data_IF_432232135383
#
_entry.id   IF_432232135383
#
_cell.length_a   1.000
_cell.length_b   1.000
_cell.length_c   1.000
_cell.angle_alpha   90.00
_cell.angle_beta   90.00
_cell.angle_gamma   90.00
#
_symmetry.space_group_name_H-M   'P 1'
#
loop_
_entity.id
_entity.type
_entity.pdbx_description
1 polymer ?
2 non-polymer ?
3 water ?
#
# COMPACT_ATOMS: atom_id res chain seq x y z
N UNK A 2 21.31 -12.89 -6.02
CA UNK A 2 20.27 -11.87 -5.91
C UNK A 2 20.28 -10.94 -7.12
N UNK A 3 19.14 -10.29 -7.36
CA UNK A 3 18.95 -9.44 -8.53
C UNK A 3 18.39 -8.11 -8.08
N UNK A 4 18.90 -7.03 -8.64
CA UNK A 4 18.40 -5.71 -8.30
C UNK A 4 17.20 -5.33 -9.14
N UNK A 5 16.33 -4.51 -8.56
CA UNK A 5 15.23 -3.94 -9.32
C UNK A 5 15.78 -2.88 -10.26
N UNK A 6 15.43 -2.99 -11.54
CA UNK A 6 15.74 -1.94 -12.51
C UNK A 6 14.62 -0.90 -12.47
N UNK A 7 13.44 -1.26 -12.96
CA UNK A 7 12.25 -0.42 -12.89
C UNK A 7 11.11 -1.24 -12.32
N UNK A 8 10.41 -0.68 -11.34
CA UNK A 8 9.21 -1.31 -10.80
C UNK A 8 8.04 -0.34 -10.86
N UNK A 9 6.85 -0.91 -10.92
CA UNK A 9 5.61 -0.17 -10.84
C UNK A 9 4.64 -0.99 -9.99
N UNK A 10 3.77 -0.30 -9.27
CA UNK A 10 2.74 -0.98 -8.49
C UNK A 10 1.45 -0.19 -8.62
N UNK A 11 0.34 -0.91 -8.45
CA UNK A 11 -0.99 -0.34 -8.53
C UNK A 11 -1.76 -0.81 -7.30
N UNK A 12 -2.29 0.13 -6.53
CA UNK A 12 -3.03 -0.20 -5.31
C UNK A 12 -3.98 0.94 -5.02
N UNK A 13 -5.27 0.64 -4.92
CA UNK A 13 -6.22 1.68 -4.59
C UNK A 13 -6.44 1.95 -3.12
N UNK A 14 -5.70 1.29 -2.24
CA UNK A 14 -5.93 1.28 -0.79
C UNK A 14 -7.21 0.51 -0.51
N UNK A 15 -8.36 1.13 -0.74
CA UNK A 15 -9.63 0.41 -0.73
C UNK A 15 -10.63 1.23 -1.53
N UNK A 16 -11.30 0.61 -2.51
CA UNK A 16 -12.20 1.38 -3.36
C UNK A 16 -13.28 2.07 -2.55
N UNK A 17 -13.87 1.36 -1.58
CA UNK A 17 -14.94 1.98 -0.80
C UNK A 17 -14.40 3.12 0.06
N UNK A 18 -13.13 3.06 0.47
CA UNK A 18 -12.53 4.18 1.18
C UNK A 18 -12.38 5.40 0.28
N UNK A 19 -11.92 5.20 -0.96
CA UNK A 19 -11.86 6.31 -1.91
C UNK A 19 -13.23 6.96 -2.07
N UNK A 20 -14.26 6.14 -2.25
CA UNK A 20 -15.58 6.69 -2.51
C UNK A 20 -16.14 7.38 -1.28
N UNK A 21 -15.80 6.88 -0.10
CA UNK A 21 -16.16 7.56 1.14
C UNK A 21 -15.45 8.90 1.25
N UNK A 22 -14.13 8.92 1.02
CA UNK A 22 -13.37 10.16 1.14
C UNK A 22 -13.94 11.24 0.23
N UNK A 23 -14.25 10.88 -1.02
CA UNK A 23 -14.73 11.84 -2.00
C UNK A 23 -16.23 12.05 -1.95
N UNK A 24 -16.94 11.31 -1.09
CA UNK A 24 -18.38 11.36 -1.02
C UNK A 24 -18.90 12.47 -0.12
N UNK A 25 -20.21 12.45 0.09
CA UNK A 25 -20.93 13.54 0.73
C UNK A 25 -20.95 13.45 2.25
N UNK A 26 -20.33 12.42 2.84
CA UNK A 26 -20.21 12.32 4.29
C UNK A 26 -18.85 12.87 4.73
N UNK A 27 -17.77 12.32 4.18
CA UNK A 27 -16.45 12.85 4.52
C UNK A 27 -16.21 14.21 3.89
N UNK A 28 -16.80 14.47 2.72
CA UNK A 28 -16.55 15.71 1.97
C UNK A 28 -15.06 16.01 1.89
N UNK A 29 -14.29 14.98 1.56
CA UNK A 29 -12.85 15.04 1.59
C UNK A 29 -12.21 14.91 0.23
N UNK A 30 -10.92 14.61 0.24
CA UNK A 30 -10.12 14.51 -0.97
C UNK A 30 -8.80 13.85 -0.59
N UNK A 31 -7.92 13.73 -1.56
CA UNK A 31 -6.55 13.32 -1.28
C UNK A 31 -5.61 14.14 -2.14
N UNK A 32 -4.37 14.24 -1.69
CA UNK A 32 -3.30 14.78 -2.50
C UNK A 32 -2.18 13.76 -2.59
N UNK A 33 -1.42 13.88 -3.67
CA UNK A 33 -0.40 12.91 -4.06
C UNK A 33 0.93 13.62 -4.23
N UNK A 34 1.99 12.97 -3.77
CA UNK A 34 3.34 13.52 -3.87
C UNK A 34 4.21 12.35 -4.33
N UNK A 35 4.55 12.34 -5.62
CA UNK A 35 5.34 11.24 -6.14
C UNK A 35 4.55 10.00 -6.43
N UNK A 36 3.22 10.11 -6.52
CA UNK A 36 2.30 9.00 -6.76
C UNK A 36 1.28 9.49 -7.78
N UNK A 37 0.87 8.61 -8.70
CA UNK A 37 -0.17 8.92 -9.65
C UNK A 37 -1.49 8.24 -9.31
N UNK A 38 -2.44 8.35 -10.23
CA UNK A 38 -3.78 7.79 -10.01
C UNK A 38 -4.45 7.49 -11.34
N UNK A 39 -4.92 6.26 -11.50
CA UNK A 39 -5.57 5.79 -12.72
C UNK A 39 -6.25 4.47 -12.38
N UNK A 40 -7.36 4.19 -13.07
CA UNK A 40 -8.11 2.95 -12.83
C UNK A 40 -8.52 2.80 -11.36
N UNK A 41 -8.79 3.92 -10.68
CA UNK A 41 -9.12 3.89 -9.25
C UNK A 41 -8.03 3.22 -8.43
N UNK A 42 -6.78 3.34 -8.89
CA UNK A 42 -5.63 2.78 -8.20
C UNK A 42 -4.55 3.84 -8.13
N UNK A 43 -3.96 4.00 -6.95
CA UNK A 43 -2.75 4.80 -6.85
C UNK A 43 -1.61 4.11 -7.59
N UNK A 44 -0.77 4.92 -8.24
CA UNK A 44 0.24 4.44 -9.18
C UNK A 44 1.60 4.77 -8.60
N UNK A 45 2.39 3.74 -8.36
CA UNK A 45 3.69 3.86 -7.71
C UNK A 45 4.78 3.50 -8.71
N UNK A 46 5.88 4.24 -8.64
CA UNK A 46 6.97 4.07 -9.58
C UNK A 46 8.26 4.07 -8.79
N UNK A 47 9.06 3.01 -8.92
CA UNK A 47 10.26 2.87 -8.13
C UNK A 47 11.39 2.24 -8.91
N UNK A 48 12.61 2.50 -8.44
CA UNK A 48 13.76 1.87 -9.07
C UNK A 48 14.71 1.24 -8.06
N UNK A 49 14.19 0.78 -6.93
CA UNK A 49 15.04 0.15 -5.93
C UNK A 49 14.36 -1.08 -5.34
N UNK A 50 15.17 -1.89 -4.69
CA UNK A 50 14.75 -3.17 -4.18
C UNK A 50 15.57 -4.28 -4.77
N UNK A 51 15.28 -5.49 -4.31
CA UNK A 51 16.05 -6.64 -4.74
C UNK A 51 15.18 -7.89 -4.64
N UNK A 52 15.47 -8.86 -5.49
CA UNK A 52 14.75 -10.12 -5.55
C UNK A 52 15.77 -11.24 -5.53
N UNK A 53 15.61 -12.16 -4.58
CA UNK A 53 16.41 -13.38 -4.51
C UNK A 53 15.61 -14.44 -5.26
N UNK A 54 15.92 -14.60 -6.55
CA UNK A 54 15.13 -15.49 -7.39
C UNK A 54 15.26 -16.94 -6.96
N UNK A 55 16.46 -17.34 -6.52
CA UNK A 55 16.66 -18.72 -6.11
C UNK A 55 15.71 -19.11 -4.99
N UNK A 56 15.45 -18.20 -4.05
CA UNK A 56 14.61 -18.51 -2.90
C UNK A 56 13.22 -17.88 -2.97
N UNK A 57 12.90 -17.19 -4.06
CA UNK A 57 11.62 -16.50 -4.24
C UNK A 57 11.28 -15.59 -3.07
N UNK A 58 12.21 -14.71 -2.71
CA UNK A 58 11.97 -13.65 -1.75
C UNK A 58 12.35 -12.32 -2.40
N UNK A 59 11.79 -11.24 -1.87
CA UNK A 59 12.12 -9.95 -2.44
C UNK A 59 11.51 -8.83 -1.64
N UNK A 60 11.99 -7.62 -1.94
CA UNK A 60 11.42 -6.38 -1.46
C UNK A 60 11.46 -5.39 -2.60
N UNK A 61 10.31 -4.80 -2.92
CA UNK A 61 10.16 -3.82 -3.98
C UNK A 61 9.75 -2.52 -3.30
N UNK A 62 10.60 -1.50 -3.40
CA UNK A 62 10.43 -0.26 -2.65
C UNK A 62 9.96 0.88 -3.54
N UNK A 63 9.03 1.69 -3.03
CA UNK A 63 8.52 2.83 -3.77
C UNK A 63 8.57 4.09 -2.92
N UNK A 64 8.95 5.22 -3.51
CA UNK A 64 8.81 6.51 -2.82
C UNK A 64 7.38 7.02 -3.02
N UNK A 65 7.10 8.16 -2.40
CA UNK A 65 5.85 8.85 -2.64
C UNK A 65 4.86 8.69 -1.50
N UNK A 66 3.94 9.64 -1.43
CA UNK A 66 2.94 9.65 -0.37
C UNK A 66 1.55 9.99 -0.91
N UNK A 67 0.56 9.47 -0.20
CA UNK A 67 -0.85 9.79 -0.37
C UNK A 67 -1.32 10.45 0.92
N UNK A 68 -2.06 11.54 0.80
CA UNK A 68 -2.55 12.28 1.96
C UNK A 68 -4.07 12.42 1.84
N UNK A 69 -4.80 11.63 2.62
CA UNK A 69 -6.26 11.70 2.65
C UNK A 69 -6.71 12.70 3.70
N UNK A 70 -7.74 13.49 3.38
CA UNK A 70 -8.34 14.39 4.36
C UNK A 70 -9.86 14.32 4.24
N UNK A 71 -10.53 14.68 5.33
CA UNK A 71 -11.98 14.68 5.37
C UNK A 71 -12.46 15.27 6.67
N UNK A 72 -13.77 15.49 6.74
CA UNK A 72 -14.41 15.97 7.97
C UNK A 72 -13.74 17.23 8.51
N UNK A 73 -13.52 18.20 7.62
CA UNK A 73 -12.91 19.46 8.04
C UNK A 73 -11.53 19.32 8.63
N UNK A 74 -10.79 18.28 8.24
CA UNK A 74 -9.45 18.06 8.74
C UNK A 74 -9.36 17.08 9.89
N UNK A 75 -10.49 16.64 10.45
CA UNK A 75 -10.44 15.62 11.50
C UNK A 75 -9.83 14.34 10.96
N UNK A 76 -10.27 13.91 9.78
CA UNK A 76 -9.64 12.80 9.08
C UNK A 76 -8.40 13.32 8.37
N UNK A 77 -7.25 12.71 8.68
CA UNK A 77 -5.96 13.15 8.16
C UNK A 77 -5.08 11.91 8.20
N UNK A 78 -4.92 11.27 7.04
CA UNK A 78 -4.24 9.98 6.95
C UNK A 78 -3.18 10.05 5.87
N UNK A 79 -1.94 9.79 6.25
CA UNK A 79 -0.82 9.80 5.33
C UNK A 79 -0.25 8.40 5.22
N UNK A 80 -0.05 7.95 3.98
CA UNK A 80 0.59 6.67 3.69
C UNK A 80 1.76 6.96 2.76
N UNK A 81 2.97 6.57 3.16
CA UNK A 81 4.15 6.92 2.39
C UNK A 81 5.12 5.75 2.29
N UNK A 82 5.94 5.78 1.23
CA UNK A 82 7.06 4.85 1.08
C UNK A 82 6.61 3.39 1.16
N UNK A 83 5.65 3.02 0.31
CA UNK A 83 5.16 1.65 0.35
C UNK A 83 6.25 0.68 -0.11
N UNK A 84 6.17 -0.54 0.41
CA UNK A 84 7.11 -1.60 0.09
C UNK A 84 6.33 -2.89 0.00
N UNK A 85 6.52 -3.63 -1.09
CA UNK A 85 6.01 -4.98 -1.24
C UNK A 85 7.14 -5.94 -0.89
N UNK A 86 6.96 -6.70 0.18
CA UNK A 86 7.92 -7.71 0.61
C UNK A 86 7.26 -9.07 0.44
N UNK A 87 8.01 -10.04 -0.08
CA UNK A 87 7.44 -11.36 -0.28
C UNK A 87 8.44 -12.45 0.09
N UNK A 88 7.89 -13.55 0.57
CA UNK A 88 8.65 -14.77 0.86
C UNK A 88 7.77 -15.90 0.33
N UNK A 89 8.15 -16.48 -0.80
CA UNK A 89 7.19 -17.38 -1.39
C UNK A 89 5.96 -16.60 -1.81
N UNK A 90 4.81 -17.27 -1.77
CA UNK A 90 3.55 -16.69 -2.24
C UNK A 90 2.81 -15.90 -1.16
N UNK A 91 3.48 -15.52 -0.09
CA UNK A 91 2.92 -14.63 0.92
C UNK A 91 3.87 -13.47 1.13
N UNK A 92 3.41 -12.45 1.83
CA UNK A 92 4.25 -11.29 2.04
C UNK A 92 3.60 -10.25 2.90
N UNK A 93 4.16 -9.04 2.83
CA UNK A 93 3.73 -7.92 3.65
C UNK A 93 3.73 -6.65 2.82
N UNK A 94 2.73 -5.82 3.04
CA UNK A 94 2.69 -4.47 2.50
C UNK A 94 3.07 -3.54 3.64
N UNK A 95 4.20 -2.87 3.50
CA UNK A 95 4.77 -2.01 4.54
C UNK A 95 4.68 -0.56 4.08
N UNK A 96 4.41 0.35 5.01
CA UNK A 96 4.38 1.77 4.69
C UNK A 96 4.62 2.57 5.96
N UNK A 97 4.99 3.84 5.78
CA UNK A 97 5.01 4.81 6.86
C UNK A 97 3.63 5.44 6.95
N UNK A 98 3.02 5.40 8.13
CA UNK A 98 1.62 5.81 8.29
C UNK A 98 1.48 6.77 9.46
N UNK A 99 0.81 7.90 9.21
CA UNK A 99 0.36 8.83 10.24
C UNK A 99 -1.13 9.04 10.05
N UNK A 100 -1.92 8.91 11.11
CA UNK A 100 -3.36 9.04 10.94
C UNK A 100 -3.98 9.60 12.20
N UNK A 101 -5.15 10.21 12.04
CA UNK A 101 -5.92 10.78 13.14
C UNK A 101 -7.15 9.95 13.47
N UNK A 102 -7.56 9.99 14.74
CA UNK A 102 -8.81 9.38 15.18
C UNK A 102 -9.96 10.38 15.03
N UNK A 103 -11.16 10.00 15.47
CA UNK A 103 -12.33 10.86 15.31
C UNK A 103 -12.30 12.11 16.18
N UNK A 104 -11.41 12.18 17.17
CA UNK A 104 -11.18 13.41 17.92
C UNK A 104 -10.17 14.32 17.24
N UNK A 105 -9.63 13.91 16.10
CA UNK A 105 -8.58 14.66 15.46
C UNK A 105 -7.21 14.44 16.05
N UNK A 106 -7.04 13.43 16.90
CA UNK A 106 -5.75 13.16 17.52
C UNK A 106 -4.90 12.29 16.60
N UNK A 107 -3.72 12.78 16.25
CA UNK A 107 -2.85 12.08 15.32
C UNK A 107 -1.93 11.10 16.04
N UNK A 108 -1.63 10.00 15.36
CA UNK A 108 -0.66 9.01 15.80
C UNK A 108 0.29 8.75 14.64
N UNK A 109 1.58 8.83 14.91
CA UNK A 109 2.59 8.39 13.95
C UNK A 109 2.85 6.91 14.22
N UNK A 110 2.36 6.05 13.33
CA UNK A 110 2.57 4.61 13.46
C UNK A 110 3.96 4.19 13.02
N UNK A 111 4.74 5.12 12.47
CA UNK A 111 6.04 4.79 11.95
C UNK A 111 5.93 3.90 10.72
N UNK A 112 7.01 3.18 10.47
CA UNK A 112 7.04 2.22 9.38
C UNK A 112 6.45 0.91 9.89
N UNK A 113 5.37 0.46 9.26
CA UNK A 113 4.55 -0.60 9.83
C UNK A 113 4.01 -1.49 8.72
N UNK A 114 3.73 -2.75 9.06
CA UNK A 114 2.99 -3.61 8.15
C UNK A 114 1.54 -3.15 8.13
N UNK A 115 1.07 -2.68 6.97
CA UNK A 115 -0.32 -2.26 6.80
C UNK A 115 -1.21 -3.45 6.50
N UNK A 116 -0.68 -4.47 5.83
CA UNK A 116 -1.46 -5.66 5.53
C UNK A 116 -0.58 -6.83 5.19
N UNK A 117 -1.14 -8.02 5.37
CA UNK A 117 -0.47 -9.23 4.93
C UNK A 117 -0.93 -9.59 3.53
N UNK A 118 0.01 -10.07 2.73
CA UNK A 118 -0.23 -10.36 1.33
C UNK A 118 -0.34 -11.85 1.09
N UNK A 119 -1.33 -12.23 0.29
CA UNK A 119 -1.48 -13.59 -0.21
C UNK A 119 -1.52 -13.48 -1.73
N UNK A 120 -0.45 -13.93 -2.39
CA UNK A 120 -0.34 -13.76 -3.83
C UNK A 120 -1.18 -14.78 -4.57
N UNK A 121 -2.04 -14.29 -5.46
CA UNK A 121 -2.74 -15.17 -6.39
C UNK A 121 -1.87 -15.48 -7.60
N UNK A 122 -0.92 -14.60 -7.91
CA UNK A 122 0.05 -14.80 -8.97
C UNK A 122 1.34 -14.16 -8.51
N UNK A 123 2.45 -14.87 -8.67
CA UNK A 123 3.76 -14.30 -8.36
C UNK A 123 4.77 -15.00 -9.25
N UNK A 124 5.40 -14.25 -10.14
CA UNK A 124 6.31 -14.81 -11.12
C UNK A 124 7.65 -14.10 -10.99
N UNK A 125 8.72 -14.88 -10.96
CA UNK A 125 10.07 -14.35 -10.85
C UNK A 125 10.94 -15.06 -11.87
N UNK A 126 11.79 -14.30 -12.56
CA UNK A 126 12.72 -14.85 -13.53
C UNK A 126 14.03 -14.07 -13.40
N UNK A 127 14.97 -14.37 -14.30
CA UNK A 127 16.23 -13.64 -14.31
C UNK A 127 16.04 -12.17 -14.62
N UNK A 128 14.98 -11.82 -15.35
CA UNK A 128 14.85 -10.47 -15.88
C UNK A 128 13.60 -9.73 -15.42
N UNK A 129 12.65 -10.40 -14.78
CA UNK A 129 11.39 -9.76 -14.41
C UNK A 129 10.80 -10.43 -13.18
N UNK A 130 10.00 -9.66 -12.45
CA UNK A 130 9.13 -10.19 -11.41
C UNK A 130 7.80 -9.46 -11.48
N UNK A 131 6.72 -10.17 -11.19
CA UNK A 131 5.41 -9.54 -11.19
C UNK A 131 4.48 -10.36 -10.32
N UNK A 132 3.41 -9.73 -9.86
CA UNK A 132 2.46 -10.46 -9.06
C UNK A 132 1.27 -9.63 -8.67
N UNK A 133 0.28 -10.32 -8.13
CA UNK A 133 -0.92 -9.71 -7.59
C UNK A 133 -1.27 -10.42 -6.29
N UNK A 134 -1.68 -9.65 -5.29
CA UNK A 134 -1.96 -10.21 -3.98
C UNK A 134 -3.18 -9.56 -3.34
N UNK A 135 -3.94 -10.37 -2.60
CA UNK A 135 -4.92 -9.80 -1.68
C UNK A 135 -4.19 -9.19 -0.48
N UNK A 136 -4.82 -8.19 0.12
CA UNK A 136 -4.25 -7.41 1.22
C UNK A 136 -5.20 -7.51 2.41
N UNK A 137 -4.72 -8.11 3.49
CA UNK A 137 -5.51 -8.31 4.71
C UNK A 137 -5.02 -7.35 5.77
N UNK A 138 -5.91 -6.48 6.24
CA UNK A 138 -5.52 -5.37 7.09
C UNK A 138 -4.89 -5.84 8.40
N UNK A 139 -3.79 -5.19 8.79
CA UNK A 139 -3.09 -5.48 10.03
C UNK A 139 -3.75 -4.78 11.22
N UNK A 140 -3.25 -5.10 12.41
CA UNK A 140 -3.71 -4.42 13.62
C UNK A 140 -3.42 -2.92 13.54
N UNK A 141 -2.19 -2.56 13.21
CA UNK A 141 -1.85 -1.14 13.11
C UNK A 141 -2.65 -0.46 12.01
N UNK A 142 -2.88 -1.17 10.89
CA UNK A 142 -3.70 -0.59 9.84
C UNK A 142 -5.12 -0.33 10.29
N UNK A 143 -5.71 -1.27 11.03
CA UNK A 143 -7.05 -1.07 11.57
C UNK A 143 -7.10 0.17 12.47
N UNK A 144 -6.10 0.34 13.34
CA UNK A 144 -6.06 1.53 14.17
C UNK A 144 -5.90 2.79 13.33
N UNK A 145 -5.08 2.73 12.28
CA UNK A 145 -4.88 3.90 11.44
C UNK A 145 -6.16 4.30 10.72
N UNK A 146 -7.03 3.33 10.44
CA UNK A 146 -8.35 3.63 9.89
C UNK A 146 -9.38 3.92 10.98
N UNK A 147 -8.93 4.31 12.17
CA UNK A 147 -9.81 4.74 13.25
C UNK A 147 -10.80 3.65 13.66
N UNK A 148 -10.40 2.39 13.49
CA UNK A 148 -11.20 1.23 13.88
C UNK A 148 -12.48 1.08 13.06
N UNK A 149 -12.60 1.78 11.92
CA UNK A 149 -13.76 1.56 11.06
C UNK A 149 -13.66 0.24 10.30
N UNK A 150 -12.46 -0.29 10.10
CA UNK A 150 -12.25 -1.62 9.57
C UNK A 150 -11.59 -2.45 10.66
N UNK A 151 -12.00 -3.71 10.78
CA UNK A 151 -11.39 -4.62 11.74
C UNK A 151 -10.13 -5.24 11.15
N UNK A 152 -9.22 -5.72 12.01
CA UNK A 152 -8.07 -6.48 11.51
C UNK A 152 -8.54 -7.68 10.69
N UNK A 153 -7.89 -7.89 9.55
CA UNK A 153 -8.27 -8.95 8.64
C UNK A 153 -9.21 -8.53 7.54
N UNK A 154 -9.76 -7.33 7.60
CA UNK A 154 -10.57 -6.81 6.50
C UNK A 154 -9.74 -6.82 5.21
N UNK A 155 -10.38 -7.21 4.11
CA UNK A 155 -9.71 -7.21 2.82
C UNK A 155 -9.71 -5.80 2.25
N UNK A 156 -8.52 -5.29 1.95
CA UNK A 156 -8.38 -4.01 1.28
C UNK A 156 -8.41 -4.25 -0.23
N UNK A 157 -8.14 -3.23 -1.03
CA UNK A 157 -7.95 -3.47 -2.46
C UNK A 157 -6.75 -4.40 -2.64
N UNK A 158 -6.78 -5.25 -3.66
CA UNK A 158 -5.59 -6.05 -3.98
C UNK A 158 -4.51 -5.15 -4.56
N UNK A 159 -3.27 -5.61 -4.44
CA UNK A 159 -2.12 -4.87 -4.96
C UNK A 159 -1.46 -5.68 -6.06
N UNK A 160 -1.00 -5.00 -7.12
CA UNK A 160 -0.25 -5.64 -8.18
C UNK A 160 1.04 -4.87 -8.42
N UNK A 161 2.03 -5.58 -8.94
CA UNK A 161 3.30 -4.94 -9.27
C UNK A 161 3.94 -5.66 -10.44
N UNK A 162 4.83 -4.94 -11.11
CA UNK A 162 5.71 -5.55 -12.09
C UNK A 162 7.06 -4.86 -11.98
N UNK A 163 8.11 -5.61 -12.27
CA UNK A 163 9.46 -5.08 -12.15
C UNK A 163 10.35 -5.74 -13.19
N UNK A 164 11.26 -4.96 -13.76
CA UNK A 164 12.39 -5.52 -14.46
C UNK A 164 13.52 -5.69 -13.46
N UNK A 165 14.31 -6.74 -13.66
CA UNK A 165 15.40 -7.10 -12.77
C UNK A 165 16.71 -7.12 -13.53
N UNK A 166 17.79 -6.75 -12.84
CA UNK A 166 19.11 -6.75 -13.45
C UNK A 166 20.22 -7.02 -12.45
X LIG B 1 -17.06 5.54 7.36
X LIG B 1 -18.44 9.27 10.09
X LIG B 1 -13.80 10.31 11.00
X LIG B 1 -12.44 6.35 8.59
X LIG B 1 -17.83 6.48 7.99
X LIG B 1 -19.28 6.59 7.89
X LIG B 1 -19.67 7.62 8.64
X LIG B 1 -18.48 8.18 9.25
X LIG B 1 -21.12 8.13 8.84
X LIG B 1 -20.15 5.68 7.00
X LIG B 1 -19.97 6.23 5.58
X LIG B 1 -20.70 5.39 4.56
X LIG B 1 -21.01 4.21 4.84
X LIG B 1 -20.95 5.90 3.44
X LIG B 1 -17.31 9.92 10.53
X LIG B 1 -17.26 11.19 11.24
X LIG B 1 -15.98 11.47 11.49
X LIG B 1 -15.18 10.39 10.95
X LIG B 1 -18.52 11.99 11.60
X LIG B 1 -15.34 12.69 12.21
X LIG B 1 -15.99 13.77 12.64
X LIG B 1 -13.02 9.31 10.46
X LIG B 1 -11.59 9.19 10.62
X LIG B 1 -11.20 8.11 9.94
X LIG B 1 -12.38 7.50 9.34
X LIG B 1 -10.69 10.16 11.42
X LIG B 1 -9.74 7.61 9.84
X LIG B 1 -9.24 7.16 8.67
X LIG B 1 -13.58 5.78 8.07
X LIG B 1 -13.62 4.57 7.30
X LIG B 1 -14.88 4.34 6.95
X LIG B 1 -15.69 5.41 7.49
X LIG B 1 -12.39 3.71 6.96
X LIG B 1 -15.40 3.16 6.10
X LIG B 1 -15.47 3.64 4.65
X LIG B 1 -15.87 2.50 3.75
X LIG B 1 -17.09 2.24 3.60
X LIG B 1 -14.97 1.84 3.18
X LIG B 1 -17.37 7.47 8.83
X LIG B 1 -16.02 9.47 10.36
X LIG B 1 -13.47 8.26 9.67
X LIG B 1 -14.86 6.28 8.17
X LIG B 1 -15.40 8.05 9.01
#
# INVERSE_FOLDING_TARGET
>A
MSLGVTQASAQWGVKASFQNYIRGSIANGSWTLNGVGFDNQQFQFSGNSGAVDAENKTGSINFPGSIHFTGHGGILDMQIANIEISFNGNSGELIADVVSSDMDGNSTNYGRTVVGTLNFSALNVSATEASGSASVSLSQSGSQAFADFYTPGTQLDPISFSATLGGLEHHHHHH
>B hetero
1 HEM CHA CHB CHC CHD C1A C2A C3A C4A CMA CAA CBA CGA O1A O2A C1B C2B C3B C4B CMB CAB CBB C1C C2C C3C C4C CMC CAC CBC C1D C2D C3D C4D CMD CAD CBD CGD O1D O2D NA NB NC ND FE
#
